data_IF_913260972708
#
_entry.id   IF_913260972708
#
_cell.length_a   1.000
_cell.length_b   1.000
_cell.length_c   1.000
_cell.angle_alpha   90.00
_cell.angle_beta   90.00
_cell.angle_gamma   90.00
#
_symmetry.space_group_name_H-M   'P 1'
#
loop_
_entity.id
_entity.type
_entity.pdbx_description
1 polymer ?
#
# COMPACT_ATOMS: atom_id res chain seq x y z
N UNK A 1 12.17 61.68 22.28
CA UNK A 1 12.21 60.18 22.64
C UNK A 1 10.82 60.02 23.48
N UNK A 2 9.54 59.34 22.46
CA UNK A 2 8.15 59.45 23.39
C UNK A 2 8.75 58.11 24.44
N UNK A 3 8.24 58.49 25.90
CA UNK A 3 8.30 57.55 26.41
C UNK A 3 7.00 56.61 26.18
N UNK A 4 6.95 55.77 25.27
CA UNK A 4 5.80 54.72 25.59
C UNK A 4 5.70 53.97 26.90
N UNK A 5 4.39 54.55 27.31
CA UNK A 5 3.51 54.30 28.98
C UNK A 5 3.20 53.25 28.58
N UNK A 6 3.68 52.15 28.92
CA UNK A 6 3.60 51.04 29.51
C UNK A 6 1.70 50.79 30.19
N UNK A 7 0.40 50.08 29.05
CA UNK A 7 -0.61 50.33 29.76
C UNK A 7 -1.20 49.81 31.20
N UNK A 8 -0.71 49.62 31.86
CA UNK A 8 -0.19 48.65 33.45
C UNK A 8 -1.66 49.48 34.43
N UNK A 9 -2.21 50.79 33.57
CA UNK A 9 -3.50 51.89 34.29
C UNK A 9 -4.35 51.52 33.67
N UNK A 10 -4.98 50.39 32.66
CA UNK A 10 -5.97 50.37 31.86
C UNK A 10 -6.85 49.45 32.53
N UNK A 11 -6.56 48.71 32.98
CA UNK A 11 -7.34 47.89 34.00
C UNK A 11 -7.02 47.43 35.16
N UNK A 12 -7.35 46.59 36.13
CA UNK A 12 -7.24 46.66 37.60
C UNK A 12 -6.83 45.27 37.39
N UNK A 13 -6.27 44.06 36.80
CA UNK A 13 -5.34 43.24 36.32
C UNK A 13 -4.17 43.71 36.20
N UNK A 14 -4.02 44.46 35.16
CA UNK A 14 -2.84 44.57 34.46
C UNK A 14 -2.14 45.37 35.81
N UNK A 15 -2.56 46.30 36.30
CA UNK A 15 -2.27 47.19 37.63
C UNK A 15 -1.70 45.88 38.34
N UNK A 16 -2.56 45.06 38.99
CA UNK A 16 -1.63 43.77 39.92
C UNK A 16 -0.51 43.52 39.29
N UNK A 17 -0.66 42.80 37.98
CA UNK A 17 0.77 42.36 37.51
C UNK A 17 1.61 43.31 37.29
N UNK A 18 1.92 44.90 37.54
CA UNK A 18 2.54 45.94 37.41
C UNK A 18 4.13 45.48 38.12
N UNK A 19 4.08 44.90 39.18
CA UNK A 19 4.87 44.62 39.83
C UNK A 19 5.76 43.47 39.72
N UNK A 20 4.82 42.22 39.05
CA UNK A 20 5.68 41.58 38.95
C UNK A 20 6.34 41.80 37.10
N UNK A 21 5.89 42.32 36.16
CA UNK A 21 6.63 43.02 35.36
C UNK A 21 7.78 43.73 35.11
N UNK A 22 7.98 44.89 36.56
CA UNK A 22 8.81 45.65 36.61
C UNK A 22 10.14 44.73 37.15
N UNK A 23 10.43 43.75 37.51
CA UNK A 23 10.86 42.90 38.14
C UNK A 23 11.11 42.56 39.88
N UNK A 24 9.98 42.81 40.34
CA UNK A 24 9.79 42.81 42.00
C UNK A 24 8.95 41.13 42.04
N UNK A 25 9.35 40.57 41.10
CA UNK A 25 8.76 38.98 41.18
C UNK A 25 9.23 38.18 39.95
N UNK A 26 9.01 36.60 39.88
CA UNK A 26 9.05 35.93 39.41
C UNK A 26 7.72 35.86 38.52
N UNK A 27 7.39 35.77 37.40
CA UNK A 27 5.93 35.14 36.79
C UNK A 27 6.18 34.24 35.38
N UNK A 28 4.95 33.15 35.94
CA UNK A 28 5.18 32.22 35.15
C UNK A 28 3.48 31.94 34.74
N UNK A 29 3.75 31.91 33.02
CA UNK A 29 2.13 31.49 32.72
C UNK A 29 2.06 30.04 32.20
N UNK A 30 1.12 29.62 32.63
CA UNK A 30 0.28 28.30 32.46
C UNK A 30 -0.84 28.26 30.86
N UNK A 31 -0.66 27.70 29.59
CA UNK A 31 -1.47 27.86 28.68
C UNK A 31 -2.36 26.75 28.66
N UNK A 32 -3.51 26.81 29.11
CA UNK A 32 -4.39 25.75 28.40
C UNK A 32 -4.94 25.29 26.98
N UNK A 33 -4.64 24.27 26.46
CA UNK A 33 -5.14 23.93 24.50
C UNK A 33 -6.03 23.15 24.85
N UNK A 34 -7.35 23.33 23.98
CA UNK A 34 -8.11 22.72 23.72
C UNK A 34 -8.07 21.95 22.46
N UNK A 35 -8.40 20.55 22.36
CA UNK A 35 -7.72 19.51 21.49
C UNK A 35 -8.90 19.43 19.82
N UNK A 36 -9.89 20.17 20.51
CA UNK A 36 -10.95 20.30 19.30
C UNK A 36 -10.74 21.00 17.79
N UNK A 37 -10.80 20.80 16.96
CA UNK A 37 -10.61 21.24 15.52
C UNK A 37 -11.11 22.21 15.46
N UNK A 38 -12.84 22.58 16.12
CA UNK A 38 -13.50 24.08 15.88
C UNK A 38 -13.01 25.00 16.57
N UNK A 39 -11.82 25.04 17.72
CA UNK A 39 -11.11 25.55 18.83
C UNK A 39 -9.83 26.50 18.20
N UNK A 40 -9.74 25.76 16.83
CA UNK A 40 -8.38 26.14 16.17
C UNK A 40 -8.35 27.32 16.39
N UNK A 41 -8.65 28.21 15.81
CA UNK A 41 -8.33 29.54 15.51
C UNK A 41 -8.19 30.21 16.94
N UNK A 42 -9.01 29.92 17.76
CA UNK A 42 -8.74 31.06 18.90
C UNK A 42 -7.86 30.29 19.93
N UNK A 43 -7.29 29.20 19.52
CA UNK A 43 -6.09 28.02 20.45
C UNK A 43 -4.74 28.86 19.37
N UNK A 44 -4.85 28.62 18.16
CA UNK A 44 -3.73 29.63 17.43
C UNK A 44 -3.47 30.75 17.91
N UNK A 45 -4.17 31.73 18.19
CA UNK A 45 -4.43 32.98 18.91
C UNK A 45 -3.79 33.19 20.23
N UNK A 46 -4.50 32.27 21.27
CA UNK A 46 -3.83 32.18 22.47
C UNK A 46 -2.08 31.47 22.22
N UNK A 47 -1.62 30.72 21.38
CA UNK A 47 -0.28 30.47 21.44
C UNK A 47 0.52 31.41 20.77
N UNK A 48 0.15 32.23 19.76
CA UNK A 48 0.49 33.62 19.33
C UNK A 48 0.72 34.07 20.57
N UNK A 49 -0.12 34.93 21.27
CA UNK A 49 0.00 35.17 22.41
C UNK A 49 0.93 34.84 23.53
N UNK A 50 1.00 33.94 23.68
CA UNK A 50 2.28 32.97 24.39
C UNK A 50 3.58 32.85 23.92
N UNK A 51 3.82 33.04 22.69
CA UNK A 51 4.84 33.21 22.06
C UNK A 51 5.57 34.95 22.18
N UNK A 52 4.27 35.71 21.84
CA UNK A 52 5.09 37.19 22.64
C UNK A 52 5.13 37.39 24.01
N UNK A 53 4.55 37.06 24.58
CA UNK A 53 5.02 36.98 26.17
C UNK A 53 6.09 35.84 26.61
N UNK A 54 6.56 35.13 25.81
CA UNK A 54 7.85 34.51 26.19
C UNK A 54 9.32 35.85 25.99
N UNK A 55 9.19 36.56 25.03
CA UNK A 55 10.13 37.07 24.65
C UNK A 55 9.79 38.87 25.90
N UNK A 56 9.00 38.54 26.35
CA UNK A 56 8.85 39.48 27.89
C UNK A 56 10.59 39.13 28.92
N UNK A 57 11.64 39.87 29.12
CA UNK A 57 12.90 39.78 29.51
C UNK A 57 12.39 40.34 30.80
N UNK A 58 11.86 39.78 31.81
CA UNK A 58 11.79 40.15 33.19
C UNK A 58 13.06 40.71 33.96
N UNK A 59 13.88 42.01 34.17
CA UNK A 59 15.18 42.27 34.58
C UNK A 59 15.03 42.08 36.22
N UNK A 60 14.99 41.30 36.72
CA UNK A 60 15.26 40.50 38.17
C UNK A 60 16.43 40.94 38.58
N UNK A 61 17.49 41.74 39.62
CA UNK A 61 18.27 41.71 39.93
C UNK A 61 18.65 40.12 40.28
N UNK A 62 19.61 39.77 39.87
CA UNK A 62 20.46 38.46 40.33
C UNK A 62 20.45 38.28 41.60
N UNK A 63 19.37 37.72 42.65
CA UNK A 63 19.45 37.26 43.93
C UNK A 63 19.64 35.86 43.94
N UNK A 64 21.01 35.53 43.67
CA UNK A 64 20.81 33.72 44.04
C UNK A 64 19.95 32.94 44.28
N UNK A 65 20.29 32.12 43.01
CA UNK A 65 19.08 31.24 43.15
C UNK A 65 18.66 30.17 44.51
N UNK A 66 17.28 30.50 45.28
CA UNK A 66 17.67 29.72 46.50
C UNK A 66 16.80 28.71 45.92
N UNK A 67 16.35 27.46 46.07
CA UNK A 67 15.73 26.23 46.06
C UNK A 67 14.27 26.41 46.94
N UNK A 68 13.48 26.25 45.67
CA UNK A 68 12.00 26.08 46.23
C UNK A 68 11.40 25.46 47.00
N UNK A 69 12.60 24.64 48.16
CA UNK A 69 11.98 23.84 49.30
C UNK A 69 11.39 24.65 50.35
N UNK A 70 9.83 24.13 51.17
CA UNK A 70 9.41 25.04 51.59
C UNK A 70 10.46 25.54 53.42
N UNK A 71 11.34 26.20 53.39
CA UNK A 71 12.29 26.49 54.39
C UNK A 71 11.18 27.49 55.05
N UNK A 72 11.68 26.99 56.44
CA UNK A 72 11.30 28.27 57.61
C UNK A 72 11.39 29.42 57.49
N UNK A 73 11.49 30.33 57.13
CA UNK A 73 12.16 31.98 57.53
C UNK A 73 11.90 32.70 58.53
N UNK A 74 13.08 33.33 59.24
CA UNK A 74 13.33 34.21 60.21
C UNK A 74 12.36 34.92 60.18
N UNK A 75 12.29 35.80 61.79
CA UNK A 75 11.40 37.37 61.13
C UNK A 75 11.89 38.38 60.12
N UNK A 76 13.68 38.20 59.95
CA UNK A 76 14.64 39.54 59.36
C UNK A 76 14.46 38.80 57.97
N UNK A 77 13.57 37.14 57.47
CA UNK A 77 13.57 37.19 56.11
C UNK A 77 14.82 36.15 55.39
N UNK A 78 15.66 35.88 56.53
CA UNK A 78 16.89 34.78 56.21
C UNK A 78 15.72 33.22 56.27
N UNK A 79 16.87 32.45 55.46
CA UNK A 79 16.56 31.42 56.04
C UNK A 79 16.43 30.78 57.00
N UNK A 80 15.80 29.71 57.92
CA UNK A 80 16.36 28.91 58.98
C UNK A 80 17.24 28.00 58.89
N UNK A 81 17.37 28.01 57.94
CA UNK A 81 17.87 26.14 57.21
C UNK A 81 19.11 26.75 56.52
N UNK A 82 20.52 26.21 57.17
CA UNK A 82 21.49 26.15 55.62
C UNK A 82 22.13 24.89 56.15
N UNK A 83 21.81 23.77 54.46
CA UNK A 83 22.34 22.91 54.66
C UNK A 83 21.81 21.98 55.75
N UNK A 84 20.59 21.49 55.70
CA UNK A 84 19.81 20.77 56.32
C UNK A 84 19.98 20.31 57.88
N UNK A 85 20.68 21.55 58.92
CA UNK A 85 20.82 21.79 60.01
C UNK A 85 19.81 22.87 60.59
N UNK A 86 19.57 22.50 61.84
CA UNK A 86 18.56 23.70 62.21
C UNK A 86 19.95 24.48 63.44
N UNK A 87 19.88 25.89 62.52
CA UNK A 87 20.74 26.74 63.58
C UNK A 87 20.35 27.09 64.74
N UNK A 88 20.51 26.33 66.16
CA UNK A 88 20.44 26.14 67.30
C UNK A 88 20.16 27.79 67.35
N UNK A 89 21.60 28.71 66.95
CA UNK A 89 21.09 30.09 67.54
C UNK A 89 20.09 30.68 66.45
N UNK A 90 19.49 30.58 65.83
CA UNK A 90 18.64 31.49 65.08
C UNK A 90 17.17 30.68 65.54
N UNK A 91 16.89 29.44 65.97
CA UNK A 91 15.56 29.07 66.79
C UNK A 91 15.42 29.71 67.94
N UNK A 92 16.36 29.80 68.36
CA UNK A 92 16.60 30.85 69.57
C UNK A 92 16.58 32.04 69.80
N UNK A 93 16.99 32.71 68.95
CA UNK A 93 16.30 34.03 68.55
C UNK A 93 14.98 34.31 68.04
N UNK A 94 14.25 33.42 67.54
CA UNK A 94 12.87 32.92 67.05
C UNK A 94 11.84 33.02 68.29
N UNK A 95 12.39 32.27 69.28
CA UNK A 95 11.68 31.93 70.81
C UNK A 95 11.72 33.18 71.64
N UNK A 96 12.71 34.22 71.32
CA UNK A 96 13.07 35.32 72.33
C UNK A 96 12.31 36.39 71.94
N UNK A 97 11.03 36.32 72.74
CA UNK A 97 10.00 38.23 72.54
C UNK A 97 11.15 38.70 73.19
N UNK A 98 11.13 39.50 72.85
CA UNK A 98 11.77 41.13 72.92
C UNK A 98 11.22 42.29 72.41
N UNK A 99 9.93 42.51 72.25
CA UNK A 99 9.10 43.79 72.41
C UNK A 99 9.47 44.79 72.84
N UNK A 100 10.00 46.14 72.44
CA UNK A 100 10.15 46.67 72.30
C UNK A 100 8.32 47.36 73.00
N UNK A 101 8.19 48.28 74.47
CA UNK A 101 6.65 48.78 74.41
C UNK A 101 7.61 49.95 75.53
N UNK A 102 8.01 51.09 74.77
CA UNK A 102 7.43 52.50 75.43
C UNK A 102 6.58 52.34 76.39
N UNK A 103 6.42 52.82 78.04
CA UNK A 103 5.77 53.52 78.54
C UNK A 103 4.14 53.01 78.50
N UNK A 104 3.73 52.80 79.87
CA UNK A 104 2.46 53.97 80.48
C UNK A 104 1.46 52.87 80.28
N UNK A 105 1.16 51.93 80.74
CA UNK A 105 -0.62 51.46 80.96
C UNK A 105 -0.71 50.50 82.49
N UNK A 106 -0.78 51.49 83.56
CA UNK A 106 -1.45 50.63 84.71
C UNK A 106 -2.78 50.02 84.45
N UNK A 107 -2.51 48.19 84.79
CA UNK A 107 -3.54 47.30 84.41
C UNK A 107 -3.51 46.38 85.61
N UNK A 108 -3.17 46.71 87.08
CA UNK A 108 -3.71 46.09 87.99
C UNK A 108 -4.86 45.38 88.20
N UNK A 109 -5.22 43.76 88.26
CA UNK A 109 -6.25 43.02 88.39
C UNK A 109 -6.07 41.91 88.41
N UNK A 110 -5.11 41.44 88.14
CA UNK A 110 -5.03 39.67 88.08
C UNK A 110 -3.64 39.68 88.32
N UNK A 111 -3.33 38.37 89.71
CA UNK A 111 -1.82 38.34 89.76
C UNK A 111 -1.15 37.72 88.38
N UNK A 112 -0.24 38.21 88.15
CA UNK A 112 0.52 38.50 87.19
C UNK A 112 0.97 36.93 86.58
N UNK A 113 0.89 35.68 87.49
CA UNK A 113 1.16 34.28 87.71
C UNK A 113 -0.09 33.83 86.68
N UNK A 114 -1.64 34.03 87.18
CA UNK A 114 -3.08 33.72 86.57
C UNK A 114 -2.78 34.43 85.09
N UNK A 115 -2.60 35.43 84.61
CA UNK A 115 -2.01 36.15 83.43
C UNK A 115 -1.16 34.86 82.78
N UNK A 116 -0.12 34.60 82.56
CA UNK A 116 1.00 34.11 82.29
C UNK A 116 0.86 32.67 82.17
N UNK A 117 -0.48 32.46 83.02
CA UNK A 117 -0.60 30.82 83.06
C UNK A 117 -1.98 30.29 81.79
N UNK A 118 -2.67 31.66 81.92
CA UNK A 118 -4.06 32.10 80.78
C UNK A 118 -3.06 31.76 79.38
N UNK A 119 -2.34 32.61 79.47
CA UNK A 119 -1.14 33.24 78.30
C UNK A 119 -0.62 31.55 77.50
N UNK A 120 -0.04 30.90 78.66
CA UNK A 120 0.51 29.68 78.29
C UNK A 120 -0.12 28.48 78.22
N UNK A 121 -1.42 28.83 78.68
CA UNK A 121 -2.95 27.88 78.16
C UNK A 121 -3.54 28.01 76.76
N UNK A 122 -3.48 29.43 76.54
CA UNK A 122 -3.79 29.57 74.88
C UNK A 122 -2.89 29.53 74.26
N UNK A 123 -1.93 29.67 74.66
CA UNK A 123 -0.61 29.36 73.66
C UNK A 123 -0.89 27.98 72.82
N UNK A 124 -0.62 26.90 73.77
CA UNK A 124 -0.47 25.20 74.05
C UNK A 124 -1.76 24.88 73.19
N UNK A 125 -3.38 25.51 73.39
CA UNK A 125 -4.55 25.40 72.71
C UNK A 125 -4.37 26.01 71.56
N UNK A 126 -3.87 26.91 70.84
CA UNK A 126 -4.14 26.87 69.81
C UNK A 126 -2.57 26.98 69.01
N UNK A 127 -1.77 26.21 69.35
CA UNK A 127 -0.58 25.03 68.72
C UNK A 127 -1.33 23.57 68.69
N UNK A 128 -2.08 23.42 69.68
CA UNK A 128 -3.14 22.15 69.40
C UNK A 128 -4.07 22.38 68.19
N UNK A 129 -5.04 23.49 68.32
CA UNK A 129 -6.14 23.50 67.23
C UNK A 129 -5.11 23.67 65.46
N UNK A 130 -3.93 24.50 65.43
CA UNK A 130 -3.22 24.23 64.63
C UNK A 130 -2.74 23.10 63.98
N UNK A 131 -2.01 22.17 64.64
CA UNK A 131 -2.12 20.65 64.38
C UNK A 131 -3.24 19.91 64.30
N UNK A 132 -4.25 20.08 64.71
CA UNK A 132 -5.40 19.80 64.20
C UNK A 132 -6.06 20.27 62.91
N UNK A 133 -5.25 21.01 62.47
CA UNK A 133 -6.23 21.22 61.11
C UNK A 133 -5.39 20.92 60.50
N UNK A 134 -4.03 21.14 60.77
CA UNK A 134 -2.79 20.52 59.59
C UNK A 134 -3.26 19.15 59.31
N UNK A 135 -3.67 18.44 60.23
CA UNK A 135 -4.17 16.89 60.07
C UNK A 135 -5.15 16.68 59.01
N UNK A 136 -6.25 17.68 59.57
CA UNK A 136 -7.57 17.44 59.26
C UNK A 136 -7.52 18.20 57.39
N UNK A 137 -6.83 18.76 57.12
CA UNK A 137 -5.89 19.21 55.41
C UNK A 137 -5.47 18.62 54.88
N UNK A 138 -4.71 17.93 55.22
CA UNK A 138 -3.58 16.72 54.92
C UNK A 138 -4.76 15.71 54.92
N UNK A 139 -5.51 14.99 55.87
CA UNK A 139 -6.40 14.29 55.17
C UNK A 139 -7.61 14.62 53.76
N UNK A 140 -7.89 15.37 54.13
CA UNK A 140 -9.12 15.81 53.18
C UNK A 140 -8.14 16.20 51.53
N UNK A 141 -7.00 16.35 51.52
CA UNK A 141 -6.61 16.63 49.91
C UNK A 141 -6.00 15.09 50.20
N UNK A 142 -5.79 14.32 50.14
CA UNK A 142 -5.66 12.91 50.46
C UNK A 142 -6.45 11.97 49.77
N UNK A 143 -7.58 12.03 50.26
CA UNK A 143 -9.18 11.78 49.96
C UNK A 143 -9.46 12.23 48.43
N UNK A 144 -9.38 13.48 48.43
CA UNK A 144 -9.91 14.14 47.33
C UNK A 144 -8.85 13.87 46.67
N UNK A 145 -8.02 13.82 46.57
CA UNK A 145 -6.42 12.72 45.43
C UNK A 145 -6.44 11.91 44.73
N UNK A 146 -7.31 10.88 46.10
CA UNK A 146 -7.53 9.08 45.57
C UNK A 146 -8.85 9.38 45.14
N UNK A 147 -10.12 10.07 45.34
CA UNK A 147 -11.14 9.96 44.37
C UNK A 147 -11.14 10.58 42.89
N UNK A 148 -10.20 11.68 43.30
CA UNK A 148 -9.98 12.14 41.34
C UNK A 148 -9.30 11.27 40.53
N UNK A 149 -8.26 10.46 41.25
CA UNK A 149 -7.38 9.37 40.89
C UNK A 149 -8.21 8.49 39.98
N UNK A 150 -8.97 7.86 41.27
CA UNK A 150 -10.13 6.59 40.95
C UNK A 150 -11.11 6.76 39.79
N UNK A 151 -11.64 8.43 39.84
CA UNK A 151 -11.98 8.54 38.70
C UNK A 151 -11.42 8.91 37.41
N UNK A 152 -10.42 8.98 37.08
CA UNK A 152 -9.55 9.18 36.07
C UNK A 152 -9.21 7.92 35.32
N UNK A 153 -8.56 6.48 36.26
CA UNK A 153 -8.64 5.42 36.28
C UNK A 153 -9.93 4.56 35.38
N UNK A 154 -11.41 5.28 36.07
CA UNK A 154 -12.21 4.41 36.04
C UNK A 154 -12.42 5.20 34.48
N UNK A 155 -12.23 6.56 34.28
CA UNK A 155 -12.51 7.24 32.92
C UNK A 155 -11.68 6.56 31.57
N UNK A 156 -10.15 6.08 32.00
CA UNK A 156 -9.52 5.54 31.02
C UNK A 156 -9.81 4.07 30.38
N UNK A 157 -10.31 3.62 31.97
CA UNK A 157 -10.79 2.08 31.37
C UNK A 157 -11.81 2.17 30.32
N UNK A 158 -12.82 3.14 30.62
CA UNK A 158 -13.92 3.22 29.48
C UNK A 158 -13.22 3.53 28.04
N UNK A 159 -13.06 4.19 28.29
CA UNK A 159 -11.90 4.33 26.65
C UNK A 159 -11.37 3.44 26.03
N UNK A 160 -10.72 3.24 26.89
CA UNK A 160 -9.90 1.35 26.06
C UNK A 160 -10.06 0.52 26.05
N UNK A 161 -11.67 0.16 26.75
CA UNK A 161 -12.74 -1.06 26.32
C UNK A 161 -13.39 -0.17 24.57
N UNK A 162 -13.59 0.94 24.73
CA UNK A 162 -14.55 1.53 23.81
C UNK A 162 -13.02 1.48 22.62
N UNK A 163 -11.90 2.16 22.54
CA UNK A 163 -10.73 1.83 21.48
C UNK A 163 -11.02 0.20 21.18
N UNK A 164 -11.10 -0.84 21.84
CA UNK A 164 -11.01 -2.28 22.15
C UNK A 164 -12.51 -2.79 20.77
N UNK A 165 -13.29 -2.38 21.84
CA UNK A 165 -14.52 -2.62 21.06
C UNK A 165 -14.66 -2.16 19.29
N UNK A 166 -13.91 -1.15 18.86
CA UNK A 166 -14.19 -0.13 17.73
C UNK A 166 -13.50 -1.22 16.65
N UNK A 167 -11.97 -1.52 17.98
CA UNK A 167 -10.78 -2.60 16.75
C UNK A 167 -11.82 -3.64 16.53
N UNK A 168 -11.95 -4.44 17.27
CA UNK A 168 -12.95 -5.80 16.90
C UNK A 168 -14.01 -5.75 16.29
N UNK A 169 -14.60 -4.53 15.87
CA UNK A 169 -15.76 -4.23 15.14
C UNK A 169 -14.86 -4.12 13.87
N UNK A 170 -14.13 -3.69 13.37
CA UNK A 170 -13.18 -3.26 12.41
C UNK A 170 -12.22 -4.78 11.95
N UNK A 171 -12.02 -5.68 12.63
CA UNK A 171 -11.54 -7.06 12.75
C UNK A 171 -12.74 -7.88 12.04
N UNK A 172 -13.85 -7.49 12.58
CA UNK A 172 -15.02 -8.80 12.14
C UNK A 172 -15.41 -8.14 10.79
N UNK A 173 -15.12 -6.93 10.47
CA UNK A 173 -15.81 -6.04 9.17
C UNK A 173 -14.78 -6.80 8.15
N UNK A 174 -13.15 -6.99 8.65
CA UNK A 174 -12.60 -7.15 7.74
C UNK A 174 -12.55 -8.76 7.49
N UNK A 175 -12.62 -9.86 8.47
CA UNK A 175 -12.96 -11.16 8.09
C UNK A 175 -14.17 -11.57 7.28
N UNK A 176 -15.44 -10.75 7.51
CA UNK A 176 -16.47 -10.95 6.71
C UNK A 176 -15.94 -10.39 5.52
N UNK A 177 -15.43 -9.72 5.02
CA UNK A 177 -15.01 -9.12 3.87
C UNK A 177 -14.26 -10.45 2.94
N UNK A 178 -13.26 -10.86 4.26
CA UNK A 178 -12.33 -11.97 3.66
C UNK A 178 -13.22 -13.14 3.12
N UNK A 179 -14.11 -13.69 4.26
CA UNK A 179 -14.75 -14.88 3.85
C UNK A 179 -16.04 -14.48 2.38
N UNK A 180 -16.03 -13.67 2.00
CA UNK A 180 -17.14 -13.33 0.94
C UNK A 180 -16.06 -12.98 -0.41
N UNK A 181 -15.12 -12.41 0.17
CA UNK A 181 -14.18 -12.91 -1.32
C UNK A 181 -13.56 -14.09 -1.43
N UNK A 182 -13.45 -15.08 -0.64
CA UNK A 182 -12.71 -16.16 -0.46
C UNK A 182 -14.27 -17.06 -0.98
N UNK A 183 -15.44 -16.94 -0.96
CA UNK A 183 -16.57 -17.59 -1.63
C UNK A 183 -16.85 -17.22 -2.77
N UNK A 184 -16.15 -15.75 -3.38
CA UNK A 184 -16.89 -15.41 -4.63
C UNK A 184 -15.38 -16.23 -5.23
N UNK A 185 -14.39 -16.22 -4.89
CA UNK A 185 -13.43 -17.34 -5.83
C UNK A 185 -13.99 -18.54 -5.85
N UNK A 186 -14.54 -19.80 -5.02
CA UNK A 186 -14.83 -20.25 -5.14
C UNK A 186 -15.60 -20.89 -5.71
N UNK A 187 -16.29 -19.91 -5.80
CA UNK A 187 -17.87 -20.47 -6.96
C UNK A 187 -17.47 -19.77 -8.27
N UNK A 188 -16.74 -18.38 -8.55
CA UNK A 188 -15.77 -18.83 -9.97
C UNK A 188 -15.16 -19.70 -10.28
N UNK A 189 -14.31 -20.43 -9.38
CA UNK A 189 -13.27 -21.77 -9.94
C UNK A 189 -14.44 -22.77 -10.32
N UNK A 190 -15.04 -22.50 -9.48
CA UNK A 190 -16.40 -23.89 -9.75
C UNK A 190 -17.37 -23.38 -10.84
N UNK A 191 -17.65 -22.66 -11.37
CA UNK A 191 -18.10 -21.87 -12.41
C UNK A 191 -17.15 -22.53 -13.82
N UNK A 192 -16.06 -22.32 -13.63
CA UNK A 192 -14.89 -21.94 -14.79
C UNK A 192 -14.85 -23.62 -14.88
N UNK A 193 -14.94 -24.97 -13.95
CA UNK A 193 -14.85 -25.89 -14.10
C UNK A 193 -15.83 -26.69 -14.43
N UNK A 194 -17.00 -25.81 -14.62
CA UNK A 194 -18.73 -26.59 -14.92
C UNK A 194 -18.25 -25.99 -16.51
N UNK A 195 -17.95 -25.09 -16.40
CA UNK A 195 -18.25 -24.65 -17.99
C UNK A 195 -17.34 -25.38 -19.07
N UNK A 196 -16.18 -25.61 -18.56
CA UNK A 196 -15.23 -26.26 -19.27
C UNK A 196 -15.89 -27.54 -19.48
N UNK A 197 -16.15 -28.46 -18.47
CA UNK A 197 -17.17 -29.63 -18.87
C UNK A 197 -18.16 -29.81 -19.86
N UNK A 198 -18.62 -28.41 -19.77
CA UNK A 198 -19.91 -28.34 -21.03
C UNK A 198 -19.47 -27.76 -22.19
N UNK A 199 -17.99 -27.18 -22.23
CA UNK A 199 -17.41 -26.75 -23.76
C UNK A 199 -16.87 -28.33 -24.47
N UNK A 200 -16.76 -29.35 -23.38
CA UNK A 200 -15.82 -30.24 -24.09
C UNK A 200 -16.63 -31.50 -24.07
N UNK A 201 -18.34 -31.19 -24.15
CA UNK A 201 -19.06 -32.52 -23.93
C UNK A 201 -19.41 -32.56 -25.53
N UNK A 202 -19.46 -33.62 -25.75
CA UNK A 202 -19.64 -34.37 -27.03
C UNK A 202 -20.92 -35.16 -26.94
N UNK A 203 -22.01 -34.90 -27.55
CA UNK A 203 -23.21 -36.23 -27.40
C UNK A 203 -22.91 -37.09 -27.96
N UNK A 204 -23.44 -38.42 -27.14
CA UNK A 204 -22.64 -39.77 -27.77
C UNK A 204 -23.48 -40.13 -28.74
N UNK A 205 -24.14 -39.45 -29.54
CA UNK A 205 -24.77 -39.64 -30.37
C UNK A 205 -23.85 -39.33 -31.45
N UNK A 206 -23.61 -38.02 -31.45
CA UNK A 206 -22.63 -37.13 -32.68
C UNK A 206 -21.41 -38.20 -32.94
N UNK A 207 -20.64 -38.39 -31.44
CA UNK A 207 -19.44 -39.36 -31.47
C UNK A 207 -19.32 -40.30 -31.76
N UNK A 208 -20.28 -41.36 -31.71
CA UNK A 208 -21.01 -42.77 -32.24
C UNK A 208 -20.98 -42.32 -34.34
N UNK A 209 -21.58 -41.81 -34.55
CA UNK A 209 -21.73 -40.72 -35.72
C UNK A 209 -20.25 -40.78 -36.38
N UNK A 210 -19.91 -39.95 -35.63
CA UNK A 210 -18.35 -39.84 -36.10
C UNK A 210 -17.24 -40.86 -36.39
N UNK A 211 -17.58 -41.58 -35.10
CA UNK A 211 -16.72 -43.23 -35.20
C UNK A 211 -17.05 -43.81 -36.88
N UNK A 212 -18.26 -43.87 -36.88
CA UNK A 212 -18.79 -44.74 -37.94
C UNK A 212 -18.45 -44.34 -39.64
N UNK A 213 -17.93 -43.04 -39.58
CA UNK A 213 -17.61 -42.55 -40.84
C UNK A 213 -16.38 -42.10 -40.62
N UNK A 214 -15.53 -42.25 -39.56
CA UNK A 214 -13.93 -42.37 -39.78
C UNK A 214 -14.00 -44.02 -40.19
N UNK A 215 -14.42 -44.89 -40.12
CA UNK A 215 -14.74 -46.61 -40.16
C UNK A 215 -14.53 -46.41 -41.55
N UNK A 216 -15.70 -46.24 -41.84
CA UNK A 216 -16.08 -46.26 -43.34
C UNK A 216 -14.87 -45.11 -44.33
N UNK A 217 -14.77 -44.41 -44.01
CA UNK A 217 -13.37 -43.34 -44.67
C UNK A 217 -11.92 -44.15 -44.77
N UNK A 218 -11.72 -45.03 -43.31
CA UNK A 218 -10.54 -45.74 -43.43
C UNK A 218 -10.95 -47.04 -44.00
N UNK A 219 -11.74 -47.64 -43.99
CA UNK A 219 -12.32 -48.74 -45.16
C UNK A 219 -11.95 -48.37 -46.59
N UNK A 220 -12.44 -47.15 -46.53
CA UNK A 220 -12.20 -46.78 -48.02
C UNK A 220 -10.63 -46.67 -48.77
N UNK A 221 -9.87 -46.15 -47.87
CA UNK A 221 -8.75 -45.96 -48.14
C UNK A 221 -8.01 -47.42 -47.84
N UNK A 222 -8.23 -48.39 -47.25
CA UNK A 222 -7.60 -49.44 -47.52
C UNK A 222 -8.06 -50.42 -48.52
N UNK A 223 -9.27 -50.21 -49.42
CA UNK A 223 -9.09 -50.36 -50.39
C UNK A 223 -8.48 -49.51 -51.86
N UNK A 224 -8.79 -47.94 -51.80
CA UNK A 224 -7.62 -47.16 -52.35
C UNK A 224 -6.63 -47.82 -52.75
N UNK A 225 -6.11 -47.46 -51.41
CA UNK A 225 -4.31 -48.38 -51.00
C UNK A 225 -3.67 -49.67 -52.16
N UNK A 226 -4.85 -50.42 -51.54
CA UNK A 226 -4.80 -51.69 -52.53
C UNK A 226 -4.85 -51.36 -53.87
N UNK A 227 -5.87 -51.03 -54.56
CA UNK A 227 -6.06 -50.55 -56.02
C UNK A 227 -4.76 -49.68 -56.74
N UNK A 228 -4.26 -48.53 -56.00
CA UNK A 228 -2.71 -48.20 -56.30
C UNK A 228 -1.57 -49.20 -56.16
N UNK A 229 -1.75 -49.86 -55.15
CA UNK A 229 -0.57 -51.36 -55.24
C UNK A 229 -0.82 -52.22 -56.68
N UNK A 230 -2.05 -52.47 -56.45
CA UNK A 230 -2.31 -53.70 -57.58
C UNK A 230 -2.20 -52.31 -59.09
N UNK A 231 -2.31 -51.36 -59.57
CA UNK A 231 -2.09 -50.35 -60.46
C UNK A 231 -0.58 -49.92 -60.51
N UNK A 232 0.27 -49.96 -59.67
CA UNK A 232 1.98 -50.22 -59.22
C UNK A 232 2.54 -51.11 -60.46
N UNK A 233 1.68 -52.08 -59.59
CA UNK A 233 2.37 -53.51 -59.75
C UNK A 233 2.30 -54.07 -62.29
N UNK A 234 0.95 -53.17 -61.93
CA UNK A 234 1.10 -53.63 -63.37
C UNK A 234 1.33 -52.14 -64.61
N UNK A 235 2.00 -51.18 -63.97
CA UNK A 235 2.42 -50.54 -64.72
C UNK A 235 3.94 -50.25 -64.71
N UNK A 236 4.36 -51.47 -63.51
CA UNK A 236 5.95 -51.79 -63.29
C UNK A 236 6.37 -53.37 -64.49
N UNK A 237 5.08 -53.92 -64.55
CA UNK A 237 5.25 -55.17 -65.48
C UNK A 237 4.93 -54.77 -66.85
N UNK A 238 4.17 -53.65 -67.14
CA UNK A 238 4.20 -52.81 -68.44
C UNK A 238 5.19 -52.20 -69.00
N UNK A 239 6.30 -51.62 -67.80
CA UNK A 239 7.79 -50.78 -68.24
C UNK A 239 8.40 -51.96 -68.53
N UNK A 240 8.71 -53.28 -67.89
CA UNK A 240 9.44 -54.28 -67.96
C UNK A 240 9.44 -55.02 -69.35
N UNK A 241 7.65 -54.77 -70.04
CA UNK A 241 7.77 -55.67 -71.18
C UNK A 241 8.02 -54.66 -72.17
N UNK A 242 7.77 -53.13 -72.27
CA UNK A 242 8.07 -52.12 -73.07
C UNK A 242 9.70 -52.17 -73.20
N UNK A 243 10.38 -52.39 -72.13
CA UNK A 243 12.25 -52.65 -72.15
C UNK A 243 11.90 -53.88 -73.17
N UNK A 244 11.58 -54.84 -72.81
CA UNK A 244 11.64 -55.98 -73.67
C UNK A 244 11.62 -56.05 -75.38
N UNK A 245 10.85 -55.28 -75.28
CA UNK A 245 10.31 -54.43 -76.53
C UNK A 245 10.94 -53.92 -77.60
N UNK A 246 11.94 -53.15 -76.08
CA UNK A 246 12.66 -52.06 -77.34
C UNK A 246 14.18 -52.56 -77.43
N UNK A 247 14.79 -53.75 -76.11
CA UNK A 247 15.65 -54.67 -76.73
C UNK A 247 15.79 -55.27 -77.81
N UNK A 248 14.13 -55.99 -78.21
CA UNK A 248 14.01 -56.75 -79.15
C UNK A 248 14.19 -55.78 -81.00
N UNK A 249 13.75 -54.43 -80.77
CA UNK A 249 13.66 -53.93 -81.72
C UNK A 249 15.01 -53.07 -82.24
N UNK A 250 15.74 -53.14 -81.00
CA UNK A 250 17.46 -52.60 -81.33
C UNK A 250 18.32 -54.03 -81.51
N UNK A 251 17.70 -54.93 -81.37
CA UNK A 251 18.62 -56.41 -81.90
C UNK A 251 17.97 -56.35 -83.15
N UNK A 252 16.44 -56.50 -84.05
CA UNK A 252 16.11 -56.05 -85.11
C UNK A 252 16.71 -55.20 -86.13
N UNK A 253 16.90 -53.99 -85.81
CA UNK A 253 17.77 -52.51 -86.43
C UNK A 253 18.82 -52.90 -86.54
N UNK A 254 20.16 -53.73 -85.47
CA UNK A 254 21.17 -54.17 -85.96
C UNK A 254 21.04 -55.17 -86.72
N UNK A 255 20.09 -56.36 -87.15
CA UNK A 255 19.70 -57.15 -87.98
C UNK A 255 19.64 -56.44 -89.61
N UNK A 256 18.55 -55.07 -89.66
CA UNK A 256 18.18 -54.60 -90.25
C UNK A 256 19.78 -53.87 -90.84
N UNK A 257 20.55 -52.87 -90.43
CA UNK A 257 22.05 -52.54 -90.57
C UNK A 257 22.67 -53.52 -91.27
N UNK A 258 22.30 -54.61 -90.94
CA UNK A 258 23.68 -55.93 -91.46
C UNK A 258 22.80 -56.37 -93.15
N UNK A 259 21.65 -56.29 -93.13
CA UNK A 259 21.23 -56.87 -94.22
C UNK A 259 21.32 -55.20 -95.09
N UNK A 260 21.25 -54.33 -94.72
CA UNK A 260 20.94 -53.15 -95.84
C UNK A 260 22.74 -53.30 -96.29
N UNK A 261 23.81 -53.42 -95.28
CA UNK A 261 25.04 -53.68 -95.73
C UNK A 261 25.47 -54.81 -96.49
N UNK A 262 24.87 -55.99 -96.75
CA UNK A 262 25.01 -56.93 -97.48
C UNK A 262 24.27 -56.18 -98.93
N UNK A 263 23.12 -55.41 -98.82
CA UNK A 263 22.71 -54.77 -99.45
C UNK A 263 23.40 -53.97 -100.79
N UNK A 264 24.10 -53.38 -99.95
CA UNK A 264 25.40 -52.80 -100.91
C UNK A 264 26.30 -53.41 -101.25
N UNK A 265 27.07 -54.40 -100.41
CA UNK A 265 27.53 -54.73 -101.60
C UNK A 265 27.18 -55.92 -102.23
N UNK A 266 26.15 -56.22 -102.96
CA UNK A 266 25.16 -56.55 -104.20
C UNK A 266 25.11 -55.46 -105.22
N UNK A 267 24.60 -54.37 -104.61
CA UNK A 267 24.45 -53.02 -105.81
C UNK A 267 26.03 -52.55 -106.62
N UNK A 268 26.98 -53.51 -105.90
CA UNK A 268 28.22 -52.57 -106.78
C UNK A 268 28.24 -53.47 -108.67
N UNK A 269 27.14 -54.15 -109.17
CA UNK A 269 27.63 -55.00 -110.05
C UNK A 269 25.88 -54.71 -111.23
N UNK A 270 26.01 -53.31 -111.77
CA UNK A 270 25.48 -53.59 -113.10
C UNK A 270 24.58 -52.34 -113.85
N UNK A 271 24.68 -52.50 -115.14
CA UNK A 271 24.08 -50.60 -115.67
C UNK A 271 22.62 -50.88 -116.40
N UNK A 272 22.10 -49.80 -116.69
CA UNK A 272 21.60 -49.70 -118.29
C UNK A 272 20.19 -48.79 -118.00
N UNK A 273 19.52 -47.63 -118.45
CA UNK A 273 18.38 -47.77 -119.05
C UNK A 273 16.80 -46.95 -118.42
N UNK A 274 16.48 -45.52 -118.84
CA UNK A 274 15.23 -45.10 -118.99
C UNK A 274 13.77 -46.18 -119.54
N UNK A 275 13.10 -45.13 -118.98
CA UNK A 275 11.44 -44.71 -119.66
C UNK A 275 10.57 -44.38 -119.05
N UNK A 276 10.07 -43.00 -118.88
CA UNK A 276 8.93 -42.56 -119.63
C UNK A 276 7.79 -42.64 -118.99
N UNK A 277 7.19 -41.19 -118.46
CA UNK A 277 5.42 -40.47 -118.46
C UNK A 277 4.49 -41.25 -118.00
N UNK A 278 3.95 -40.47 -117.21
CA UNK A 278 2.54 -40.72 -116.92
C UNK A 278 1.75 -39.91 -115.55
N UNK A 279 1.28 -38.56 -115.73
CA UNK A 279 0.08 -38.02 -115.00
C UNK A 279 -0.88 -38.70 -114.49
N UNK A 280 -0.88 -37.60 -113.12
CA UNK A 280 -2.19 -37.23 -113.09
C UNK A 280 -2.38 -35.97 -112.03
N UNK A 281 -2.81 -35.00 -112.03
CA UNK A 281 -2.77 -34.15 -111.46
C UNK A 281 -4.36 -34.12 -110.81
N UNK A 282 -4.42 -33.32 -109.33
CA UNK A 282 -5.35 -32.60 -108.90
C UNK A 282 -6.12 -33.51 -108.01
N UNK A 283 -6.62 -33.34 -106.63
CA UNK A 283 -7.64 -32.76 -106.55
C UNK A 283 -7.25 -32.02 -104.98
N UNK A 284 -7.78 -30.78 -105.13
CA UNK A 284 -8.02 -30.00 -103.53
C UNK A 284 -9.25 -30.04 -103.48
N UNK A 285 -9.66 -30.14 -102.45
CA UNK A 285 -10.25 -29.21 -100.97
C UNK A 285 -10.81 -29.58 -99.71
N UNK A 286 -10.59 -28.81 -99.15
CA UNK A 286 -11.55 -28.36 -98.21
C UNK A 286 -11.56 -29.34 -96.55
N UNK A 287 -11.07 -28.60 -95.56
CA UNK A 287 -12.22 -28.70 -94.08
C UNK A 287 -10.87 -28.75 -92.60
N UNK A 288 -10.37 -27.91 -92.60
CA UNK A 288 -10.75 -26.98 -90.75
C UNK A 288 -9.44 -28.02 -89.77
N UNK A 289 -8.73 -27.06 -89.70
CA UNK A 289 -7.96 -27.14 -88.21
C UNK A 289 -9.16 -27.13 -87.13
N UNK A 290 -8.88 -27.46 -86.09
CA UNK A 290 -7.98 -26.51 -85.39
C UNK A 290 -7.03 -26.86 -84.24
N UNK A 291 -6.08 -25.13 -84.39
CA UNK A 291 -4.60 -25.33 -83.15
C UNK A 291 -5.88 -25.02 -82.14
N UNK A 292 -5.54 -25.08 -80.80
CA UNK A 292 -5.43 -24.43 -79.63
C UNK A 292 -4.88 -23.68 -78.94
N UNK A 293 -4.64 -22.25 -78.72
CA UNK A 293 -3.46 -21.69 -78.62
C UNK A 293 -3.01 -21.90 -77.39
N UNK A 294 -1.08 -21.36 -77.47
CA UNK A 294 -0.99 -20.59 -76.17
C UNK A 294 -1.18 -19.10 -76.33
N UNK A 295 -1.37 -18.03 -75.31
CA UNK A 295 -1.49 -16.81 -75.22
C UNK A 295 -0.58 -16.88 -73.87
N UNK A 296 0.40 -16.44 -73.96
CA UNK A 296 0.58 -15.49 -72.62
C UNK A 296 0.33 -14.06 -72.59
N UNK A 297 -0.33 -13.32 -71.43
CA UNK A 297 -0.63 -11.68 -71.69
C UNK A 297 -0.15 -12.20 -69.67
N UNK A 298 1.30 -11.00 -69.92
CA UNK A 298 1.82 -10.52 -68.88
C UNK A 298 1.08 -9.09 -68.37
N UNK A 299 0.07 -8.87 -66.94
CA UNK A 299 0.11 -7.87 -66.39
C UNK A 299 -0.17 -8.15 -64.66
N UNK A 300 0.70 -6.96 -64.43
CA UNK A 300 1.53 -6.67 -62.80
C UNK A 300 0.19 -6.03 -62.31
N UNK A 301 -0.07 -6.16 -61.05
CA UNK A 301 -0.35 -5.15 -59.31
C UNK A 301 -1.58 -5.20 -59.18
N UNK A 302 -0.84 -4.96 -57.45
CA UNK A 302 -1.71 -4.92 -56.49
C UNK A 302 -2.87 -5.54 -56.11
N UNK A 303 -2.99 -5.69 -54.32
CA UNK A 303 -4.09 -5.35 -54.00
C UNK A 303 -4.16 -6.70 -52.86
N UNK A 304 -3.99 -6.36 -51.58
CA UNK A 304 -4.13 -7.42 -50.59
C UNK A 304 -5.88 -6.81 -50.30
N UNK A 305 -7.05 -7.31 -49.57
CA UNK A 305 -6.61 -7.73 -48.04
C UNK A 305 -7.37 -8.98 -47.21
N UNK A 306 -6.89 -9.62 -46.65
CA UNK A 306 -7.20 -10.27 -44.83
C UNK A 306 -8.50 -11.25 -45.12
N UNK A 307 -8.45 -12.19 -44.11
CA UNK A 307 -7.94 -12.22 -42.41
C UNK A 307 -6.31 -12.39 -42.11
#
# INVERSE_FOLDING_TARGET
TKSTCIPFRESKLTKLFQTFFCGKGKASMIVNINQCASTYDETLHVMKFSAIAKQVVQVIPDKTEESLSPCLFGRDGKPLVRNGVIDSKALESYLSEEELLDEEADMSLLPQSELLNMIEGLRTKLLAERRRKLVQEIEIRKEMGDAMLQQILESEELRAQQIEELKESYAEKLENTFEMYKDAIKEHAYQCAMNNLEDNYVPLDEFTAEQEKVEVVQDALVEKSALLEALQKTADDQSRALEKVLHQNDEKDKEIASLKDQLCKLSQKSPVKKTKRGLFANFKDAVASPRIHPTGRNIRLAGSPKP
#
